data_IF_428954185747
#
_entry.id   IF_428954185747
#
_cell.length_a   1.000
_cell.length_b   1.000
_cell.length_c   1.000
_cell.angle_alpha   90.00
_cell.angle_beta   90.00
_cell.angle_gamma   90.00
#
_symmetry.space_group_name_H-M   'P 1'
#
loop_
_entity.id
_entity.type
_entity.pdbx_description
1 polymer ?
#
# COMPACT_ATOMS: atom_id res chain seq x y z
N UNK A 1 8.05 1.10 -6.54
CA UNK A 1 7.48 1.82 -7.12
C UNK A 1 8.59 2.67 -7.50
N UNK A 2 9.90 3.19 -7.21
CA UNK A 2 10.96 3.46 -7.13
C UNK A 2 11.28 3.45 -8.82
N UNK A 3 11.67 2.12 -9.06
CA UNK A 3 12.27 1.70 -10.10
C UNK A 3 11.26 1.43 -11.17
N UNK A 4 9.76 1.38 -11.04
CA UNK A 4 8.80 2.03 -12.14
C UNK A 4 8.66 3.56 -12.56
N UNK A 5 8.98 4.36 -11.64
CA UNK A 5 9.10 5.69 -11.78
C UNK A 5 10.43 5.91 -12.66
N UNK A 6 11.17 5.59 -12.25
CA UNK A 6 12.54 5.76 -13.26
C UNK A 6 12.28 4.80 -14.44
N UNK A 7 11.82 4.12 -14.71
CA UNK A 7 11.87 3.42 -16.00
C UNK A 7 10.60 3.87 -16.56
N UNK A 8 9.54 4.85 -16.25
CA UNK A 8 8.42 5.51 -17.23
C UNK A 8 9.18 7.22 -17.07
N UNK A 9 9.75 7.67 -16.36
CA UNK A 9 10.65 8.40 -16.66
C UNK A 9 12.07 8.71 -17.94
N UNK A 10 12.44 7.14 -17.83
CA UNK A 10 13.46 7.55 -19.13
C UNK A 10 12.86 7.04 -20.40
N UNK A 11 11.44 6.52 -20.78
CA UNK A 11 10.66 5.86 -21.45
C UNK A 11 10.39 7.27 -22.01
N UNK A 12 9.79 8.18 -21.55
CA UNK A 12 9.10 9.64 -22.10
C UNK A 12 10.80 10.56 -22.26
N UNK A 13 11.76 10.34 -21.38
CA UNK A 13 12.88 11.62 -21.64
C UNK A 13 13.67 10.57 -23.28
N UNK A 14 13.43 9.76 -23.50
CA UNK A 14 13.95 9.06 -24.40
C UNK A 14 12.94 8.57 -25.63
N UNK A 15 12.22 8.94 -26.04
CA UNK A 15 10.64 8.66 -27.11
C UNK A 15 11.50 9.25 -28.27
N UNK A 16 12.43 9.95 -28.75
CA UNK A 16 12.37 10.46 -29.83
C UNK A 16 14.33 10.39 -29.97
N UNK A 17 15.09 9.59 -29.29
CA UNK A 17 16.63 9.58 -29.12
C UNK A 17 16.72 8.85 -29.95
N UNK A 18 16.49 8.19 -30.96
CA UNK A 18 16.65 7.16 -31.55
C UNK A 18 17.26 5.91 -30.86
N UNK A 19 17.69 5.95 -29.61
CA UNK A 19 18.19 5.10 -28.55
C UNK A 19 17.36 4.07 -27.90
N UNK A 20 17.16 2.72 -29.60
CA UNK A 20 16.46 1.59 -29.19
C UNK A 20 16.90 1.23 -27.80
N UNK A 21 18.27 0.64 -27.55
CA UNK A 21 18.86 0.00 -26.58
C UNK A 21 18.38 0.48 -25.14
N UNK A 22 18.06 1.99 -25.09
CA UNK A 22 17.52 2.04 -23.56
C UNK A 22 15.91 2.52 -23.39
N UNK A 23 15.14 2.43 -24.31
CA UNK A 23 13.87 2.02 -24.81
C UNK A 23 13.66 0.62 -24.15
N UNK A 24 13.98 -0.13 -24.68
CA UNK A 24 14.05 -1.72 -24.37
C UNK A 24 14.55 -1.66 -23.03
N UNK A 25 15.50 -1.46 -22.78
CA UNK A 25 15.87 -1.25 -20.65
C UNK A 25 15.14 -0.44 -20.14
N UNK A 26 14.25 0.89 -20.43
CA UNK A 26 13.48 1.31 -19.67
C UNK A 26 11.71 0.07 -19.63
N UNK A 27 11.73 -0.23 -21.03
CA UNK A 27 10.20 -1.33 -21.14
C UNK A 27 10.70 -2.39 -20.41
N UNK A 28 11.81 -2.82 -19.57
CA UNK A 28 12.31 -3.99 -18.79
C UNK A 28 11.79 -3.78 -17.56
N UNK A 29 12.31 -2.23 -17.36
CA UNK A 29 12.55 -1.66 -15.92
C UNK A 29 11.05 -1.40 -15.44
N UNK A 30 9.91 -0.88 -16.47
CA UNK A 30 8.28 -0.83 -16.40
C UNK A 30 8.08 -2.32 -15.84
N UNK A 31 8.38 -3.22 -16.37
CA UNK A 31 7.57 -4.45 -16.90
C UNK A 31 8.05 -5.48 -15.01
N UNK A 32 8.93 -4.44 -13.95
CA UNK A 32 9.04 -4.43 -12.79
C UNK A 32 7.41 -4.14 -11.92
N UNK A 33 6.87 -3.40 -12.77
CA UNK A 33 5.37 -3.34 -12.77
C UNK A 33 4.60 -4.58 -11.76
N UNK A 34 5.06 -5.74 -12.45
CA UNK A 34 4.58 -6.62 -12.10
C UNK A 34 4.73 -6.93 -10.73
N UNK A 35 5.60 -6.61 -10.05
CA UNK A 35 5.90 -6.48 -8.48
C UNK A 35 5.35 -6.03 -7.72
N UNK A 36 4.22 -4.77 -8.37
CA UNK A 36 3.89 -3.92 -7.22
C UNK A 36 2.40 -4.93 -6.83
N UNK A 37 1.56 -5.24 -7.00
CA UNK A 37 1.06 -6.38 -6.61
C UNK A 37 1.14 -7.25 -5.55
N UNK A 38 2.72 -8.13 -5.38
CA UNK A 38 3.50 -8.79 -4.57
C UNK A 38 3.74 -7.39 -3.38
N UNK A 39 4.40 -6.34 -3.68
CA UNK A 39 4.58 -5.69 -2.60
C UNK A 39 3.48 -4.98 -1.62
N UNK A 40 2.59 -5.08 -2.53
CA UNK A 40 0.83 -4.13 -1.87
C UNK A 40 0.63 -5.46 -1.02
N UNK A 41 0.46 -6.87 -1.42
CA UNK A 41 0.60 -7.76 -0.32
C UNK A 41 1.50 -8.01 0.90
N UNK A 42 2.79 -7.91 0.65
CA UNK A 42 3.66 -7.97 1.66
C UNK A 42 3.04 -6.48 2.61
N UNK A 43 2.91 -5.21 1.86
CA UNK A 43 2.56 -4.33 2.92
C UNK A 43 1.34 -5.14 3.63
N UNK A 44 -0.05 -5.16 2.87
CA UNK A 44 -0.95 -5.61 3.82
C UNK A 44 -0.69 -6.57 4.98
N UNK A 45 0.49 -7.99 4.69
CA UNK A 45 0.62 -8.86 6.10
C UNK A 45 1.49 -8.34 6.61
N UNK A 46 2.46 -7.09 6.76
CA UNK A 46 3.24 -6.38 7.76
C UNK A 46 1.93 -5.60 8.53
N UNK A 47 1.04 -5.18 7.91
CA UNK A 47 -0.09 -4.08 8.98
C UNK A 47 -1.11 -5.02 9.18
N UNK A 48 -1.37 -6.50 8.89
CA UNK A 48 -2.14 -7.14 9.56
C UNK A 48 -1.85 -8.37 10.26
N UNK A 49 -2.66 -8.53 11.39
CA UNK A 49 -2.14 -10.06 12.22
C UNK A 49 -3.37 -10.61 11.84
N UNK A 50 -3.26 -11.97 12.29
CA UNK A 50 -4.83 -12.94 12.19
C UNK A 50 -4.96 -13.31 10.47
N UNK A 51 -5.34 -15.00 10.67
CA UNK A 51 -5.25 -14.96 9.25
C UNK A 51 -6.56 -14.60 7.77
N UNK A 52 -7.62 -14.70 9.04
CA UNK A 52 -9.02 -14.36 8.41
C UNK A 52 -9.45 -12.45 8.31
N UNK A 53 -8.69 -11.79 9.10
CA UNK A 53 -8.22 -10.50 8.44
C UNK A 53 -7.42 -9.97 7.34
N UNK A 54 -6.11 -10.48 7.29
CA UNK A 54 -5.49 -10.82 5.92
C UNK A 54 -6.06 -11.64 4.99
N UNK A 55 -6.78 -12.58 4.91
CA UNK A 55 -7.82 -12.86 3.96
C UNK A 55 -8.61 -11.79 3.08
N UNK A 56 -9.53 -11.47 4.04
CA UNK A 56 -10.31 -10.49 3.58
C UNK A 56 -9.65 -9.09 3.17
N UNK A 57 -8.58 -8.19 3.72
CA UNK A 57 -7.77 -6.85 3.14
C UNK A 57 -7.34 -7.55 1.72
N UNK A 58 -6.70 -8.74 1.57
CA UNK A 58 -6.25 -9.12 0.61
C UNK A 58 -7.01 -9.34 -0.47
N UNK A 59 -8.45 -10.09 -0.42
CA UNK A 59 -9.72 -10.18 -1.25
C UNK A 59 -10.38 -8.85 -1.53
N UNK A 60 -10.41 -7.76 -0.62
CA UNK A 60 -10.37 -6.56 -1.17
C UNK A 60 -9.53 -5.36 -2.08
N UNK A 61 -8.40 -6.32 -2.01
CA UNK A 61 -7.16 -5.94 -2.60
C UNK A 61 -7.72 -6.33 -3.99
N UNK A 62 -7.65 -7.19 -4.46
CA UNK A 62 -7.99 -8.19 -5.44
C UNK A 62 -9.51 -7.45 -6.42
N UNK A 63 -10.71 -6.97 -5.50
CA UNK A 63 -11.76 -6.63 -6.33
C UNK A 63 -11.53 -5.12 -6.74
N UNK A 64 -10.46 -4.38 -5.97
CA UNK A 64 -10.19 -2.86 -6.04
C UNK A 64 -9.27 -2.74 -7.52
N UNK A 65 -7.97 -4.13 -7.40
CA UNK A 65 -7.88 -4.49 -8.81
C UNK A 65 -8.52 -4.40 -10.22
N UNK A 66 -9.47 -5.65 -9.77
CA UNK A 66 -10.34 -5.72 -11.26
C UNK A 66 -11.29 -4.79 -11.77
N UNK A 67 -11.85 -3.73 -10.57
CA UNK A 67 -12.75 -2.69 -10.61
C UNK A 67 -11.48 -1.69 -11.41
N UNK A 68 -10.43 -1.19 -11.52
CA UNK A 68 -9.69 -0.59 -11.77
C UNK A 68 -9.35 -0.67 -13.66
N UNK A 69 -9.26 -2.27 -13.91
CA UNK A 69 -8.73 -2.93 -15.13
C UNK A 69 -10.09 -2.75 -15.54
N UNK A 70 -11.79 -2.99 -15.34
CA UNK A 70 -12.87 -2.90 -16.00
C UNK A 70 -12.71 -1.06 -16.00
N UNK A 71 -12.61 0.00 -15.71
CA UNK A 71 -13.02 1.41 -15.72
C UNK A 71 -12.16 1.58 -16.56
N UNK A 72 -10.60 1.10 -16.51
CA UNK A 72 -9.40 1.16 -17.61
C UNK A 72 -10.09 0.92 -18.70
N UNK A 73 -10.52 0.01 -19.12
CA UNK A 73 -10.97 -0.60 -20.80
C UNK A 73 -12.09 0.28 -21.26
N UNK A 74 -13.42 0.25 -20.00
CA UNK A 74 -14.11 1.60 -20.42
C UNK A 74 -14.01 3.02 -20.80
N UNK A 75 -13.13 3.01 -20.29
CA UNK A 75 -13.16 4.81 -20.32
C UNK A 75 -12.48 5.42 -21.77
N UNK A 76 -11.16 4.65 -22.25
CA UNK A 76 -10.83 5.08 -23.45
C UNK A 76 -11.69 4.44 -24.94
N UNK A 77 -12.72 5.11 -24.84
CA UNK A 77 -13.62 4.79 -26.21
C UNK A 77 -12.87 5.52 -27.28
N UNK A 78 -13.12 5.14 -29.00
CA UNK A 78 -12.61 5.41 -29.79
C UNK A 78 -13.13 6.82 -30.32
N UNK A 79 -14.22 6.99 -29.89
CA UNK A 79 -15.41 8.08 -30.21
C UNK A 79 -15.26 9.11 -29.39
N UNK A 80 -14.02 9.61 -28.60
CA UNK A 80 -13.68 10.65 -27.87
C UNK A 80 -12.53 11.04 -28.04
N UNK A 81 -11.56 10.23 -29.34
CA UNK A 81 -10.45 10.96 -30.01
C UNK A 81 -10.92 12.45 -30.64
N UNK A 82 -9.60 13.10 -30.66
CA UNK A 82 -8.51 13.10 -29.79
C UNK A 82 -8.27 13.43 -28.12
N UNK A 83 -8.98 13.97 -27.84
CA UNK A 83 -9.37 14.64 -26.63
C UNK A 83 -9.07 13.39 -25.52
N UNK A 84 -10.01 12.97 -25.60
CA UNK A 84 -9.84 11.21 -24.35
C UNK A 84 -10.18 11.93 -23.08
N UNK A 85 -11.15 13.38 -23.07
CA UNK A 85 -12.00 14.17 -21.75
C UNK A 85 -12.16 12.63 -20.85
N UNK A 86 -13.01 11.90 -21.00
CA UNK A 86 -13.55 11.11 -20.05
C UNK A 86 -12.48 10.23 -19.25
N UNK A 87 -11.57 9.77 -20.37
CA UNK A 87 -10.05 8.79 -19.74
C UNK A 87 -9.60 10.06 -18.85
N UNK A 88 -9.27 11.30 -19.11
CA UNK A 88 -8.18 11.76 -18.50
C UNK A 88 -9.21 12.04 -16.78
N UNK A 89 -10.51 12.04 -16.97
CA UNK A 89 -11.19 12.66 -15.91
C UNK A 89 -11.19 10.95 -14.70
N UNK A 90 -11.45 9.70 -15.94
CA UNK A 90 -11.25 9.03 -14.58
C UNK A 90 -10.39 8.80 -13.98
N UNK A 91 -8.84 8.52 -14.89
CA UNK A 91 -7.38 8.91 -14.28
C UNK A 91 -7.20 9.55 -12.91
N UNK A 92 -7.72 11.28 -13.14
CA UNK A 92 -7.71 11.96 -12.25
C UNK A 92 -8.47 11.90 -10.94
N UNK A 93 -9.90 11.30 -11.08
CA UNK A 93 -10.98 10.46 -10.02
C UNK A 93 -10.14 9.51 -9.38
N UNK A 94 -9.24 8.45 -9.74
CA UNK A 94 -7.97 7.41 -9.45
C UNK A 94 -7.30 7.49 -8.69
N UNK A 95 -6.41 9.10 -9.33
CA UNK A 95 -5.73 9.50 -8.36
C UNK A 95 -5.83 9.88 -7.19
N UNK A 96 -7.47 10.71 -7.36
CA UNK A 96 -7.58 11.60 -6.33
C UNK A 96 -8.09 10.56 -4.93
N UNK A 97 -8.84 9.85 -5.33
CA UNK A 97 -9.04 8.61 -4.53
C UNK A 97 -8.17 7.78 -4.25
N UNK A 98 -7.20 7.15 -4.33
CA UNK A 98 -5.78 6.78 -4.28
C UNK A 98 -4.95 7.63 -3.46
N UNK A 99 -4.73 9.22 -3.47
CA UNK A 99 -3.90 9.76 -2.43
C UNK A 99 -5.88 9.91 -1.04
N UNK A 100 -6.66 10.35 -1.35
CA UNK A 100 -7.25 10.09 -0.44
C UNK A 100 -7.45 9.13 1.24
N UNK A 101 -7.84 7.53 0.07
CA UNK A 101 -7.68 6.44 0.80
C UNK A 101 -6.06 6.15 1.77
N UNK A 102 -4.96 6.85 0.67
CA UNK A 102 -3.27 6.50 1.74
C UNK A 102 -3.19 7.60 2.89
N UNK A 103 -4.29 8.86 2.36
CA UNK A 103 -3.79 9.53 3.77
C UNK A 103 -4.63 9.02 4.77
N UNK A 104 -5.64 8.47 4.82
CA UNK A 104 -7.25 8.19 5.25
C UNK A 104 -6.20 6.78 6.44
N UNK A 105 -6.04 5.67 5.74
CA UNK A 105 -4.86 4.85 5.92
C UNK A 105 -3.80 5.17 7.10
N UNK A 106 -2.96 5.93 6.48
CA UNK A 106 -2.19 6.64 7.52
C UNK A 106 -2.47 7.33 8.40
N UNK A 107 -3.62 8.15 8.54
CA UNK A 107 -3.99 8.91 9.79
C UNK A 107 -4.62 8.05 10.80
N UNK A 108 -5.20 7.07 10.24
CA UNK A 108 -5.77 5.53 10.87
C UNK A 108 -4.79 4.93 11.55
N UNK A 109 -3.55 4.79 11.15
CA UNK A 109 -2.51 3.95 11.43
C UNK A 109 -2.14 4.84 12.22
N UNK A 110 -1.95 6.02 12.12
CA UNK A 110 -0.52 7.25 13.25
C UNK A 110 -2.03 7.45 14.51
N UNK A 111 -3.28 7.26 14.32
CA UNK A 111 -4.32 7.57 15.34
C UNK A 111 -3.91 6.18 16.34
N UNK A 112 -4.60 4.56 15.54
CA UNK A 112 -4.18 3.66 16.37
C UNK A 112 -2.70 3.18 17.56
N UNK A 113 -1.87 3.63 16.21
CA UNK A 113 -0.23 3.41 17.05
C UNK A 113 -0.44 5.00 18.77
N UNK A 114 -1.07 6.04 17.96
CA UNK A 114 -0.78 6.91 19.25
C UNK A 114 -1.77 5.88 20.42
N UNK A 115 -2.73 5.15 20.47
CA UNK A 115 -3.94 5.06 21.63
C UNK A 115 -3.25 3.77 22.16
N UNK A 116 -2.02 3.03 20.83
CA UNK A 116 -1.63 2.22 21.86
C UNK A 116 -0.47 2.61 22.66
N UNK A 117 0.62 3.29 22.17
CA UNK A 117 1.37 3.89 23.07
C UNK A 117 0.78 4.23 24.24
N UNK A 118 -0.17 5.31 24.19
CA UNK A 118 -0.55 5.66 25.08
C UNK A 118 -0.84 4.79 26.30
N UNK A 119 -1.71 3.31 26.55
CA UNK A 119 -2.16 2.46 26.80
C UNK A 119 -0.54 1.39 27.30
N UNK A 120 0.17 1.64 26.65
CA UNK A 120 1.48 1.06 27.50
C UNK A 120 2.19 1.63 28.43
N UNK A 121 2.59 2.99 28.10
CA UNK A 121 3.06 3.80 28.79
C UNK A 121 1.97 3.69 30.20
N UNK A 122 0.96 4.08 30.62
CA UNK A 122 0.07 3.42 31.17
C UNK A 122 -0.04 2.19 32.03
N UNK A 123 0.34 0.86 31.33
CA UNK A 123 0.89 -0.20 32.19
C UNK A 123 2.18 0.37 32.65
N UNK A 124 3.06 0.63 31.98
CA UNK A 124 4.29 0.56 32.25
C UNK A 124 4.50 1.38 34.10
N UNK A 125 4.06 2.10 34.24
CA UNK A 125 3.54 3.36 35.14
C UNK A 125 2.96 2.59 36.22
N UNK A 126 1.72 1.68 35.93
CA UNK A 126 1.18 1.07 36.87
C UNK A 126 1.27 -0.31 37.75
N UNK A 127 2.28 -0.76 36.85
CA UNK A 127 3.00 -1.86 36.83
C UNK A 127 4.36 -2.03 37.49
N UNK A 128 5.11 -0.91 37.48
CA UNK A 128 6.58 -0.36 37.64
C UNK A 128 7.13 -0.97 36.49
N UNK A 129 7.13 -1.40 35.71
CA UNK A 129 7.86 -1.86 34.40
C UNK A 129 8.65 -1.31 34.06
N UNK A 130 9.83 -1.94 33.75
CA UNK A 130 10.86 -1.31 32.90
C UNK A 130 10.92 -1.52 31.22
N UNK A 131 11.58 -1.01 30.87
CA UNK A 131 11.15 -1.13 28.88
C UNK A 131 11.55 -2.95 28.74
N UNK A 132 12.47 -3.39 29.43
CA UNK A 132 12.65 -4.56 29.22
C UNK A 132 11.27 -5.72 29.33
N UNK A 133 10.70 -5.32 30.74
CA UNK A 133 9.78 -6.01 31.09
C UNK A 133 8.46 -6.15 29.81
N UNK A 134 8.39 -4.40 29.18
CA UNK A 134 7.73 -4.70 28.16
C UNK A 134 7.77 -5.00 26.74
N UNK A 135 8.96 -5.55 26.77
CA UNK A 135 9.89 -6.39 25.76
C UNK A 135 9.39 -7.92 25.57
N UNK A 136 9.39 -8.38 27.05
CA UNK A 136 9.54 -9.54 26.92
C UNK A 136 7.66 -10.07 27.17
N UNK A 137 6.47 -9.25 27.64
CA UNK A 137 5.75 -9.33 27.43
C UNK A 137 4.85 -9.18 25.84
N UNK A 138 6.11 -8.13 24.98
CA UNK A 138 5.84 -8.10 23.76
C UNK A 138 5.85 -9.19 23.14
N UNK A 139 6.89 -9.83 23.51
CA UNK A 139 7.24 -11.41 22.55
C UNK A 139 6.58 -12.49 23.39
N UNK A 140 6.24 -12.53 24.50
CA UNK A 140 4.85 -13.37 24.89
C UNK A 140 3.40 -13.21 23.83
N UNK A 141 3.25 -11.89 23.81
CA UNK A 141 1.95 -11.61 22.85
C UNK A 141 2.34 -12.06 21.46
N UNK A 142 3.63 -12.05 20.78
CA UNK A 142 3.71 -12.84 20.02
C UNK A 142 3.65 -14.22 19.57
N UNK A 143 3.78 -14.88 20.68
CA UNK A 143 3.32 -16.11 20.50
C UNK A 143 1.63 -16.58 20.58
N UNK A 144 1.21 -15.70 20.87
CA UNK A 144 -0.40 -15.53 21.05
C UNK A 144 -0.64 -15.52 19.83
N UNK A 145 -1.20 -16.07 18.84
CA UNK A 145 -1.79 -15.28 17.78
C UNK A 145 -2.88 -14.68 17.65
N UNK A 146 -2.35 -13.04 18.35
CA UNK A 146 -3.81 -12.01 18.32
C UNK A 146 -3.83 -11.23 17.19
N UNK A 147 -5.25 -10.89 16.79
CA UNK A 147 -5.12 -10.09 16.10
C UNK A 147 -4.43 -8.43 16.33
N UNK A 148 -4.48 -8.25 15.34
CA UNK A 148 -3.74 -6.43 15.71
C UNK A 148 -4.63 -5.88 16.12
N UNK A 149 -5.86 -5.76 16.26
CA UNK A 149 -6.57 -5.16 17.51
C UNK A 149 -6.56 -5.51 19.20
N UNK A 150 -6.30 -6.97 19.21
CA UNK A 150 -5.88 -7.73 20.28
C UNK A 150 -5.15 -7.35 20.88
N UNK A 151 -3.79 -6.95 20.32
CA UNK A 151 -2.36 -7.26 20.40
C UNK A 151 -1.99 -5.62 20.82
N UNK A 152 -1.84 -5.50 21.97
CA UNK A 152 -1.88 -3.92 22.35
C UNK A 152 -0.06 -3.04 21.76
N UNK A 153 0.94 -4.74 21.66
CA UNK A 153 1.97 -3.88 21.24
C UNK A 153 2.66 -4.56 19.82
N UNK A 154 1.61 -4.82 18.94
CA UNK A 154 1.67 -4.76 17.88
C UNK A 154 1.08 -3.24 16.83
N UNK A 155 2.42 -2.91 16.29
CA UNK A 155 2.63 -1.34 15.77
C UNK A 155 2.55 -1.95 14.32
N UNK A 156 1.51 -0.61 13.50
CA UNK A 156 1.49 -0.75 12.47
C UNK A 156 2.25 -0.01 11.44
N UNK A 157 2.67 -0.33 10.30
CA UNK A 157 4.06 0.15 9.21
C UNK A 157 3.37 1.51 8.73
N UNK A 158 4.17 2.51 8.65
CA UNK A 158 3.36 3.87 8.00
C UNK A 158 4.84 4.39 6.50
#
# INVERSE_FOLDING_TARGET
MIPTIVGTIMLVALNDSGKKGALLFATWIIGFYGCSLALLYAYNASNTAGHTKKATINALTLSAFSLGNVIGTETFLPKDAPDYLPGKISILALLASQFFFSFLIRWINMRLNAKKRAYIEVLKQRNGWTDEDVKREREKHAFLDLTDKQNPYFVYTG
#
